data_IF_460956536326
#
_entry.id   IF_460956536326
#
_cell.length_a   1.000
_cell.length_b   1.000
_cell.length_c   1.000
_cell.angle_alpha   90.00
_cell.angle_beta   90.00
_cell.angle_gamma   90.00
#
_symmetry.space_group_name_H-M   'P 1'
#
loop_
_entity.id
_entity.type
_entity.pdbx_description
1 polymer ?
#
# COMPACT_ATOMS: atom_id res chain seq x y z
N UNK A 1 -11.33 -18.42 -22.99
CA UNK A 1 -11.38 -17.87 -21.70
C UNK A 1 -10.38 -17.37 -21.44
N UNK A 2 -10.27 -16.09 -20.66
CA UNK A 2 -9.64 -15.25 -19.97
C UNK A 2 -9.30 -15.91 -18.48
N UNK A 3 -8.04 -16.79 -18.62
CA UNK A 3 -7.67 -16.90 -16.82
C UNK A 3 -7.91 -15.56 -16.40
N UNK A 4 -9.08 -15.45 -15.21
CA UNK A 4 -8.82 -14.76 -14.12
C UNK A 4 -7.92 -14.98 -13.68
N UNK A 5 -6.87 -14.53 -13.40
CA UNK A 5 -5.65 -14.42 -12.41
C UNK A 5 -6.27 -13.94 -11.14
N UNK A 6 -5.47 -15.18 -9.88
CA UNK A 6 -5.79 -14.90 -9.16
C UNK A 6 -5.23 -13.75 -8.29
N UNK A 7 -5.92 -12.92 -7.12
CA UNK A 7 -5.66 -11.83 -6.74
C UNK A 7 -4.25 -11.78 -6.11
N UNK A 8 -3.36 -11.03 -5.58
CA UNK A 8 -2.17 -11.56 -5.14
C UNK A 8 -2.24 -11.21 -3.49
N UNK A 9 -1.17 -12.23 -3.44
CA UNK A 9 -1.21 -13.07 -1.64
C UNK A 9 -0.33 -11.65 -1.23
N UNK A 10 -0.99 -11.62 0.50
CA UNK A 10 -0.28 -10.35 1.13
C UNK A 10 1.64 -10.45 1.12
N UNK A 11 2.02 -11.68 0.68
CA UNK A 11 3.21 -11.54 0.09
C UNK A 11 3.98 -10.60 -1.05
N UNK A 12 2.72 -11.32 -1.88
CA UNK A 12 3.09 -10.49 -3.17
C UNK A 12 3.05 -8.89 -3.21
N UNK A 13 1.67 -8.49 -2.23
CA UNK A 13 1.83 -7.00 -2.38
C UNK A 13 3.06 -6.49 -1.60
N UNK A 14 3.40 -7.11 -0.47
CA UNK A 14 4.60 -6.52 0.30
C UNK A 14 5.61 -6.26 -0.74
N UNK A 15 5.98 -7.70 -1.61
CA UNK A 15 7.02 -7.73 -2.44
C UNK A 15 7.08 -6.09 -3.30
N UNK A 16 5.64 -5.98 -3.70
CA UNK A 16 5.25 -5.18 -4.72
C UNK A 16 5.64 -4.00 -3.73
N UNK A 17 4.87 -3.69 -3.05
CA UNK A 17 5.21 -2.25 -1.92
C UNK A 17 6.80 -1.73 -2.04
N UNK A 18 7.30 -2.68 -1.68
CA UNK A 18 8.70 -2.43 -0.71
C UNK A 18 9.51 -2.55 -1.90
N UNK A 19 9.05 -2.68 -3.06
CA UNK A 19 10.37 -1.67 -4.49
C UNK A 19 9.87 -0.71 -5.25
N UNK A 20 8.27 -0.39 -5.04
CA UNK A 20 7.78 1.08 -5.06
C UNK A 20 8.47 1.92 -3.77
N UNK A 21 8.23 1.85 -2.86
CA UNK A 21 9.57 2.23 -1.95
C UNK A 21 10.49 2.68 -2.09
N UNK A 22 11.19 1.73 -2.39
CA UNK A 22 12.47 1.79 -2.75
C UNK A 22 12.63 2.89 -3.88
N UNK A 23 11.88 3.05 -4.56
CA UNK A 23 12.06 3.72 -6.02
C UNK A 23 11.97 5.01 -5.65
N UNK A 24 11.06 5.34 -4.39
CA UNK A 24 10.53 6.83 -3.88
C UNK A 24 11.50 7.06 -2.85
N UNK A 25 12.89 6.15 -2.62
CA UNK A 25 14.18 6.57 -1.82
C UNK A 25 13.84 6.17 -0.44
N UNK A 26 12.70 5.63 0.18
CA UNK A 26 12.69 4.80 1.06
C UNK A 26 13.32 3.41 1.31
N UNK A 27 13.63 3.19 2.43
CA UNK A 27 14.59 2.03 3.11
C UNK A 27 12.95 1.05 3.76
N UNK A 28 12.58 0.22 2.88
CA UNK A 28 11.58 -0.30 3.66
C UNK A 28 11.76 -1.30 4.83
N UNK A 29 13.19 -1.96 4.76
CA UNK A 29 13.94 -2.91 6.05
C UNK A 29 14.14 -2.25 7.17
N UNK A 30 14.08 -0.87 7.37
CA UNK A 30 14.71 0.15 8.64
C UNK A 30 12.99 0.97 8.70
N UNK A 31 12.06 0.73 8.22
CA UNK A 31 10.86 1.08 8.25
C UNK A 31 10.08 -0.06 9.13
N UNK A 32 8.57 0.51 9.88
CA UNK A 32 7.44 -0.32 10.67
C UNK A 32 6.62 0.01 8.72
N UNK A 33 6.33 -1.60 8.92
CA UNK A 33 5.25 -2.13 7.86
C UNK A 33 3.83 -2.00 8.42
N UNK A 34 3.30 -1.51 7.94
CA UNK A 34 1.67 -1.98 8.58
C UNK A 34 0.53 -2.67 7.49
N UNK A 35 0.12 -3.61 7.19
CA UNK A 35 -0.86 -4.35 6.08
C UNK A 35 -2.01 -4.52 6.81
N UNK A 36 -3.36 -3.85 6.75
CA UNK A 36 -4.40 -4.40 6.67
C UNK A 36 -5.57 -5.25 6.09
N UNK A 37 -5.54 -6.71 5.81
CA UNK A 37 -6.13 -7.54 4.59
C UNK A 37 -7.72 -6.31 4.26
N UNK A 38 -7.68 -6.09 3.20
CA UNK A 38 -8.91 -5.68 2.46
C UNK A 38 -9.25 -4.30 3.11
N UNK A 39 -8.02 -3.29 3.20
CA UNK A 39 -8.26 -1.89 4.14
C UNK A 39 -9.49 -2.06 4.85
N UNK A 40 -9.41 -2.72 5.79
CA UNK A 40 -10.72 -2.78 6.61
C UNK A 40 -10.84 -1.45 7.90
N UNK A 41 -9.47 -1.27 8.28
CA UNK A 41 -9.32 -0.90 9.78
C UNK A 41 -8.82 0.91 8.69
N UNK A 42 -8.24 0.90 7.84
CA UNK A 42 -7.99 1.87 6.49
C UNK A 42 -8.73 2.47 6.34
N UNK A 43 -9.97 2.24 6.24
CA UNK A 43 -11.15 2.77 5.64
C UNK A 43 -12.43 4.01 6.60
N UNK A 44 -11.98 3.10 8.07
CA UNK A 44 -12.52 3.79 9.32
C UNK A 44 -11.61 5.01 9.46
N UNK A 45 -10.34 4.76 9.98
CA UNK A 45 -9.02 5.52 10.72
C UNK A 45 -8.47 6.83 9.53
N UNK A 46 -8.71 6.34 8.15
CA UNK A 46 -8.32 7.80 6.95
C UNK A 46 -9.39 8.34 6.45
N UNK A 47 -10.55 8.16 6.65
CA UNK A 47 -11.45 7.99 5.50
C UNK A 47 -10.96 8.77 4.41
N UNK A 48 -10.06 7.42 3.67
CA UNK A 48 -8.87 7.10 3.09
C UNK A 48 -8.76 8.34 1.47
N UNK A 49 -7.76 9.05 1.39
CA UNK A 49 -7.77 10.04 0.48
C UNK A 49 -7.86 9.42 -0.75
N UNK A 50 -8.29 8.96 -0.82
CA UNK A 50 -8.50 7.94 -2.67
C UNK A 50 -9.86 7.47 -2.73
N UNK A 51 -10.72 8.74 -3.12
CA UNK A 51 -12.40 8.48 -3.58
C UNK A 51 -11.95 8.56 -5.18
N UNK A 52 -11.20 8.23 -5.39
CA UNK A 52 -11.20 7.69 -7.18
C UNK A 52 -10.87 6.23 -6.70
N UNK A 53 -10.01 5.46 -5.78
CA UNK A 53 -10.37 3.88 -5.98
C UNK A 53 -11.07 3.40 -5.67
N UNK A 54 -12.57 3.73 -4.99
CA UNK A 54 -13.99 3.36 -4.71
C UNK A 54 -14.30 2.63 -6.09
N UNK A 55 -14.62 1.27 -5.81
CA UNK A 55 -14.80 0.26 -6.22
C UNK A 55 -13.69 -0.52 -6.55
N UNK A 56 -12.81 -0.14 -6.57
CA UNK A 56 -11.69 -0.83 -7.21
C UNK A 56 -11.46 -1.94 -6.01
N UNK A 57 -10.54 -3.16 -6.14
CA UNK A 57 -10.03 -3.93 -5.49
C UNK A 57 -8.50 -3.63 -5.31
N UNK A 58 -7.91 -2.83 -4.53
CA UNK A 58 -7.01 -2.67 -4.09
C UNK A 58 -6.70 -2.55 -2.77
N UNK A 59 -5.35 -3.06 -2.57
CA UNK A 59 -4.11 -2.93 -1.13
C UNK A 59 -3.37 -1.60 -0.74
N UNK A 60 -3.55 -1.42 0.21
CA UNK A 60 -3.15 -0.21 0.77
C UNK A 60 -1.84 -0.78 2.23
N UNK A 61 -1.06 -0.63 1.83
CA UNK A 61 1.01 -1.03 2.82
C UNK A 61 1.02 0.97 3.09
N UNK A 62 1.36 1.21 4.21
CA UNK A 62 2.12 1.90 5.12
C UNK A 62 2.96 1.94 5.54
N UNK A 63 4.33 2.27 5.51
CA UNK A 63 5.53 2.47 5.81
C UNK A 63 5.79 4.03 6.81
N UNK A 64 6.39 3.42 8.31
CA UNK A 64 6.41 4.41 9.21
C UNK A 64 8.10 4.16 9.70
N UNK A 65 8.15 5.85 9.29
CA UNK A 65 10.05 5.79 9.93
C UNK A 65 10.08 5.28 11.63
N UNK A 66 11.08 4.78 11.95
CA UNK A 66 11.37 4.62 13.38
C UNK A 66 12.66 5.12 13.50
N UNK A 67 12.62 6.55 14.57
CA UNK A 67 11.81 6.85 14.96
C UNK A 67 10.44 8.03 14.62
N UNK A 68 9.79 7.76 14.93
CA UNK A 68 8.14 8.81 14.20
C UNK A 68 9.01 9.98 13.70
N UNK A 69 8.72 10.57 12.61
CA UNK A 69 9.14 11.96 11.76
C UNK A 69 7.50 12.55 11.35
N UNK A 70 7.17 14.07 11.41
CA UNK A 70 6.87 14.39 11.06
C UNK A 70 6.83 14.27 9.44
N UNK A 71 5.63 13.95 8.83
CA UNK A 71 5.34 13.44 7.25
C UNK A 71 6.53 12.44 6.98
N UNK A 72 6.36 11.86 8.37
CA UNK A 72 7.42 10.32 7.42
C UNK A 72 7.21 9.44 7.22
N UNK A 73 5.69 9.47 6.49
CA UNK A 73 5.16 7.92 6.48
C UNK A 73 4.92 8.01 4.95
N UNK A 74 5.15 6.49 4.56
CA UNK A 74 4.13 6.44 3.05
C UNK A 74 3.30 5.31 2.97
N UNK A 75 2.58 6.22 1.98
CA UNK A 75 1.38 4.95 1.44
C UNK A 75 1.74 4.37 -0.12
N UNK A 76 1.14 2.78 0.13
CA UNK A 76 1.45 2.48 -1.14
C UNK A 76 0.05 1.49 -1.54
N UNK A 77 -0.96 2.23 -2.66
CA UNK A 77 -1.78 1.74 -2.91
C UNK A 77 -1.73 0.70 -3.82
N UNK A 78 -1.69 -0.46 -3.85
CA UNK A 78 -1.47 -1.56 -4.91
C UNK A 78 -2.87 -2.53 -5.47
N UNK A 79 -3.10 -2.33 -6.73
CA UNK A 79 -4.32 -3.19 -7.42
C UNK A 79 -3.84 -4.79 -7.20
N UNK A 80 -5.01 -5.01 -6.68
CA UNK A 80 -4.90 -6.19 -6.17
C UNK A 80 -5.14 -7.80 -7.36
N UNK A 81 -5.47 -7.43 -8.31
CA UNK A 81 -5.57 -8.24 -9.63
C UNK A 81 -4.01 -8.24 -10.55
N UNK A 82 -3.62 -6.97 -10.59
CA UNK A 82 -2.15 -6.51 -11.83
C UNK A 82 -1.31 -6.87 -10.99
N UNK A 83 -1.26 -6.34 -9.88
CA UNK A 83 0.39 -5.70 -9.00
C UNK A 83 0.32 -4.27 -9.44
N UNK A 84 0.10 -3.45 -10.06
CA UNK A 84 -0.03 -2.21 -10.19
C UNK A 84 0.33 -0.93 -9.17
N UNK A 85 1.12 -0.31 -9.71
CA UNK A 85 0.99 0.46 -8.25
C UNK A 85 0.53 1.66 -8.40
N UNK A 86 -1.06 1.56 -7.63
CA UNK A 86 -2.29 2.64 -8.30
C UNK A 86 -1.76 4.69 -7.71
N UNK A 87 -0.98 3.89 -6.58
CA UNK A 87 -0.55 5.60 -5.89
C UNK A 87 0.76 5.20 -4.76
N UNK A 88 1.33 6.38 -4.64
CA UNK A 88 2.27 6.29 -3.68
C UNK A 88 2.22 7.84 -3.03
N UNK A 89 1.95 7.79 -1.93
CA UNK A 89 1.39 8.87 -0.91
C UNK A 89 2.19 9.31 0.41
N UNK A 90 2.56 10.44 0.64
CA UNK A 90 2.63 10.66 2.07
C UNK A 90 1.95 10.41 2.92
N UNK A 91 1.99 9.92 4.03
CA UNK A 91 1.13 9.44 5.26
C UNK A 91 1.24 10.88 6.34
N UNK A 92 0.31 10.92 6.81
CA UNK A 92 0.01 12.55 7.42
C UNK A 92 1.13 12.05 9.38
#
# INVERSE_FOLDING_TARGET
>A
METRQAALSKEQVIKVANNAARRHGQTPEKMHVEYDEGNSHWRDVARGPWPELEGRDFQAVIYWHQPPIPEGGLWILIDRNSGEVLSVEEAP
#
